data_IF_654847637508
#
_entry.id   IF_654847637508
#
_cell.length_a   1.000
_cell.length_b   1.000
_cell.length_c   1.000
_cell.angle_alpha   90.00
_cell.angle_beta   90.00
_cell.angle_gamma   90.00
#
_symmetry.space_group_name_H-M   'P 1'
#
loop_
_entity.id
_entity.type
_entity.pdbx_description
1 polymer ?
#
# COMPACT_ATOMS: atom_id res chain seq x y z
N UNK A 1 -2.44 22.48 -1.49
CA UNK A 1 -3.69 22.01 -0.77
C UNK A 1 -3.41 20.61 -0.01
N UNK A 2 -3.61 20.74 1.70
CA UNK A 2 -2.88 19.26 2.07
C UNK A 2 -4.00 18.14 1.99
N UNK A 3 -2.81 17.08 1.24
CA UNK A 3 -3.72 15.77 1.08
C UNK A 3 -3.90 15.16 2.58
N UNK A 4 -5.25 14.91 2.53
CA UNK A 4 -6.28 14.22 4.13
C UNK A 4 -5.19 12.77 4.68
N UNK A 5 -4.38 13.73 5.79
CA UNK A 5 -3.76 11.91 6.54
C UNK A 5 -4.92 11.62 7.28
N UNK A 6 -4.41 10.09 6.92
CA UNK A 6 -6.04 9.13 7.37
C UNK A 6 -5.56 8.89 8.68
N UNK A 7 -6.60 8.64 9.81
CA UNK A 7 -6.40 8.59 10.70
C UNK A 7 -6.83 7.46 11.22
N UNK A 8 -6.50 6.63 12.59
CA UNK A 8 -6.80 5.37 12.84
C UNK A 8 -8.10 4.87 12.56
N UNK A 9 -9.13 5.38 12.82
CA UNK A 9 -10.41 5.48 12.49
C UNK A 9 -10.65 5.10 11.45
N UNK A 10 -10.04 5.75 10.20
CA UNK A 10 -9.94 4.90 8.82
C UNK A 10 -9.66 3.85 9.06
N UNK A 11 -9.15 3.15 9.30
CA UNK A 11 -8.16 1.60 8.92
C UNK A 11 -9.12 0.91 10.26
N UNK A 12 -9.49 1.23 11.08
CA UNK A 12 -10.24 0.50 11.85
C UNK A 12 -11.68 0.36 11.16
N UNK A 13 -12.06 1.11 10.24
CA UNK A 13 -13.51 0.86 9.55
C UNK A 13 -13.45 0.54 8.25
N UNK A 14 -12.37 0.35 7.54
CA UNK A 14 -11.90 0.27 6.23
C UNK A 14 -11.05 -0.87 6.29
N UNK A 15 -12.17 -2.60 5.55
CA UNK A 15 -10.71 -3.43 5.07
C UNK A 15 -10.00 -3.30 4.47
N UNK A 16 -8.46 -3.60 4.05
CA UNK A 16 -7.95 -3.39 2.83
C UNK A 16 -8.13 -4.42 2.02
N UNK A 17 -8.52 -4.04 0.40
CA UNK A 17 -8.90 -4.21 -0.62
C UNK A 17 -7.96 -5.91 -0.86
N UNK A 18 -6.75 -5.82 -0.41
CA UNK A 18 -6.14 -7.28 -0.45
C UNK A 18 -6.09 -7.06 0.99
N UNK A 19 -7.03 -8.41 1.33
CA UNK A 19 -6.62 -8.95 2.73
C UNK A 19 -5.38 -9.55 3.29
N UNK A 20 -4.65 -10.06 2.67
CA UNK A 20 -3.63 -10.49 3.19
C UNK A 20 -2.08 -9.70 3.13
N UNK A 21 -1.61 -9.36 4.06
CA UNK A 21 -0.52 -8.88 4.33
C UNK A 21 0.93 -9.59 4.07
N UNK A 22 1.42 -9.73 3.49
CA UNK A 22 2.58 -9.79 2.67
C UNK A 22 4.42 -8.89 3.02
N UNK A 23 4.79 -9.63 4.51
CA UNK A 23 6.31 -8.88 4.18
C UNK A 23 7.10 -9.90 3.76
N UNK A 24 8.11 -9.05 3.38
CA UNK A 24 9.34 -10.07 2.71
C UNK A 24 10.57 -9.23 3.54
N UNK A 25 11.76 -10.18 3.76
CA UNK A 25 12.78 -9.90 3.93
C UNK A 25 13.77 -9.97 2.90
N UNK A 26 13.45 -9.86 1.14
CA UNK A 26 13.87 -9.33 0.66
C UNK A 26 14.10 -7.88 -0.05
N UNK A 27 14.52 -7.60 -0.86
CA UNK A 27 15.35 -5.90 -1.29
C UNK A 27 13.93 -5.19 -1.78
N UNK A 28 13.40 -6.30 -2.89
CA UNK A 28 12.66 -5.99 -3.68
C UNK A 28 10.75 -7.06 -3.76
N UNK A 29 9.56 -6.48 -3.24
CA UNK A 29 8.51 -7.00 -2.82
C UNK A 29 7.08 -6.48 -4.53
N UNK A 30 7.37 -7.10 -5.34
CA UNK A 30 6.34 -7.50 -6.06
C UNK A 30 5.25 -7.88 -6.24
N UNK A 31 4.11 -7.55 -6.58
CA UNK A 31 3.06 -7.55 -6.25
C UNK A 31 2.08 -6.76 -7.54
N UNK A 32 1.00 -8.01 -8.22
CA UNK A 32 0.22 -8.14 -9.06
C UNK A 32 -1.20 -7.36 -8.88
N UNK A 33 -1.71 -6.14 -8.81
CA UNK A 33 -3.24 -6.72 -8.68
C UNK A 33 -4.16 -6.20 -9.61
N UNK A 34 -5.06 -6.50 -9.83
CA UNK A 34 -6.52 -6.37 -10.63
C UNK A 34 -7.35 -5.57 -9.72
N UNK A 35 -7.31 -4.44 -9.53
CA UNK A 35 -8.59 -3.86 -8.97
C UNK A 35 -9.50 -2.90 -9.83
N UNK A 36 -10.85 -2.88 -9.38
CA UNK A 36 -12.02 -2.49 -10.12
C UNK A 36 -11.33 -0.60 -10.27
N UNK A 37 -11.99 0.20 -11.47
CA UNK A 37 -12.31 1.22 -11.15
C UNK A 37 -12.61 2.45 -10.07
N UNK A 38 -11.04 3.17 -9.20
CA UNK A 38 -12.00 3.92 -8.11
C UNK A 38 -10.26 4.68 -7.62
N UNK A 39 -10.09 5.39 -6.50
CA UNK A 39 -9.36 5.49 -5.75
C UNK A 39 -8.49 4.26 -4.64
N UNK A 40 -7.70 4.18 -4.61
CA UNK A 40 -7.23 3.58 -3.83
C UNK A 40 -5.48 3.84 -3.11
N UNK A 41 -5.45 3.69 -1.71
CA UNK A 41 -4.48 4.54 -1.07
C UNK A 41 -3.41 3.30 -0.69
N UNK A 42 -2.05 3.61 -0.96
CA UNK A 42 -1.05 2.51 -0.52
C UNK A 42 -0.14 2.80 0.42
N UNK A 43 -0.05 1.58 1.54
CA UNK A 43 0.41 2.08 2.99
C UNK A 43 1.47 1.40 2.81
N UNK A 44 3.03 1.69 2.36
CA UNK A 44 3.95 1.01 2.94
C UNK A 44 4.15 0.90 4.09
N UNK A 45 5.07 -0.10 4.44
CA UNK A 45 5.11 -0.31 6.00
C UNK A 45 6.38 -1.65 6.29
N UNK A 46 7.15 -1.37 7.24
CA UNK A 46 7.77 -2.76 7.47
C UNK A 46 6.92 -3.47 8.29
N UNK A 47 7.38 -5.06 8.94
CA UNK A 47 6.60 -5.34 9.16
C UNK A 47 6.34 -5.34 10.77
N UNK A 48 7.95 -5.05 11.61
CA UNK A 48 7.40 -4.27 13.07
C UNK A 48 7.58 -3.14 13.05
N UNK A 49 6.95 -2.21 14.08
CA UNK A 49 6.87 -0.77 14.34
C UNK A 49 8.14 -0.19 14.82
N UNK A 50 8.40 1.15 14.57
CA UNK A 50 9.74 1.45 14.68
C UNK A 50 11.19 1.48 14.20
N UNK A 51 10.83 0.70 12.84
CA UNK A 51 12.03 0.10 11.90
C UNK A 51 11.89 1.35 10.83
N UNK A 52 13.24 1.95 11.08
CA UNK A 52 13.98 2.78 10.03
C UNK A 52 14.12 2.35 8.93
N UNK A 53 14.00 2.29 7.84
CA UNK A 53 14.09 2.32 6.03
C UNK A 53 13.80 3.24 5.44
N UNK A 54 14.36 3.27 4.18
CA UNK A 54 14.24 4.20 2.88
C UNK A 54 13.89 3.32 1.75
N UNK A 55 12.67 3.66 1.52
CA UNK A 55 12.21 2.73 0.30
C UNK A 55 11.78 3.52 -0.90
N UNK A 56 11.43 2.72 -2.48
CA UNK A 56 11.26 3.31 -3.40
C UNK A 56 9.66 2.76 -3.58
N UNK A 57 8.57 3.38 -3.91
CA UNK A 57 7.24 2.74 -4.29
C UNK A 57 7.25 3.28 -6.15
N UNK A 58 7.13 2.12 -6.39
CA UNK A 58 6.62 2.33 -8.05
C UNK A 58 5.61 1.58 -8.35
N UNK A 59 4.78 1.90 -9.33
CA UNK A 59 3.38 1.80 -9.75
C UNK A 59 3.44 1.68 -11.36
N UNK A 60 2.91 0.45 -11.74
CA UNK A 60 3.23 0.06 -13.29
C UNK A 60 1.34 -0.12 -13.37
N UNK A 61 0.74 0.50 -13.95
CA UNK A 61 -0.49 0.35 -15.04
C UNK A 61 -0.40 -0.21 -15.86
N UNK A 62 -1.29 -1.14 -16.43
CA UNK A 62 -2.06 -1.55 -17.85
C UNK A 62 -2.56 -0.02 -18.36
N UNK A 63 -1.84 0.35 -19.82
CA UNK A 63 -2.58 1.14 -20.33
C UNK A 63 -3.20 0.40 -21.29
N UNK A 64 -4.70 1.00 -21.44
CA UNK A 64 -5.50 -0.12 -22.48
C UNK A 64 -5.02 0.83 -23.88
N UNK A 65 -4.36 -0.55 -24.64
CA UNK A 65 -3.79 0.28 -26.34
C UNK A 65 -4.96 0.61 -27.13
#
# INVERSE_FOLDING_TARGET
MQKPHLQQDFFQRNRPVKAEKTYSTQRDLIELHSLEPGEYVIIPSTNEPNITADFTLTVYTKTDE
#
